data_IF_115941572636
#
_entry.id   IF_115941572636
#
_cell.length_a   1.000
_cell.length_b   1.000
_cell.length_c   1.000
_cell.angle_alpha   90.00
_cell.angle_beta   90.00
_cell.angle_gamma   90.00
#
_symmetry.space_group_name_H-M   'P 1'
#
loop_
_entity.id
_entity.type
_entity.pdbx_description
1 polymer ?
#
# COMPACT_ATOMS: atom_id res chain seq x y z
N UNK A 1 -36.37 23.99 25.85
CA UNK A 1 -36.10 22.78 25.90
C UNK A 1 -35.06 22.56 25.23
N UNK A 2 -33.71 21.82 25.19
CA UNK A 2 -32.39 21.81 25.26
C UNK A 2 -32.88 20.37 24.29
N UNK A 3 -32.83 20.31 22.50
CA UNK A 3 -33.03 18.99 21.87
C UNK A 3 -31.73 18.55 21.65
N UNK A 4 -31.11 17.58 22.54
CA UNK A 4 -29.85 16.67 22.37
C UNK A 4 -30.17 15.39 21.31
N UNK A 5 -29.67 15.55 20.27
CA UNK A 5 -29.29 14.67 19.16
C UNK A 5 -29.03 13.73 19.74
N UNK A 6 -29.93 12.30 19.50
CA UNK A 6 -29.69 11.31 19.64
C UNK A 6 -27.75 10.68 19.47
N UNK A 7 -27.88 10.25 20.85
CA UNK A 7 -26.15 9.61 20.47
C UNK A 7 -25.78 8.41 19.47
N UNK A 8 -26.37 7.92 18.54
CA UNK A 8 -26.60 7.40 17.28
C UNK A 8 -25.74 8.20 16.15
N UNK A 9 -26.44 9.50 16.22
CA UNK A 9 -25.76 10.45 15.03
C UNK A 9 -24.78 11.02 14.93
N UNK A 10 -23.94 10.87 16.48
CA UNK A 10 -22.62 11.38 16.88
C UNK A 10 -21.46 10.62 16.67
N UNK A 11 -21.96 9.05 17.07
CA UNK A 11 -21.23 8.24 16.30
C UNK A 11 -20.82 7.70 15.22
N UNK A 12 -21.99 8.27 14.47
CA UNK A 12 -21.90 8.46 12.93
C UNK A 12 -20.83 9.15 12.49
N UNK A 13 -20.61 10.07 12.80
CA UNK A 13 -20.15 11.78 12.57
C UNK A 13 -18.16 10.70 12.64
N UNK A 14 -18.13 10.39 13.62
CA UNK A 14 -16.29 10.14 13.92
C UNK A 14 -16.00 8.82 12.97
N UNK A 15 -16.36 8.33 12.45
CA UNK A 15 -16.08 7.43 11.36
C UNK A 15 -15.63 7.85 9.99
N UNK A 16 -13.95 8.33 9.97
CA UNK A 16 -13.96 8.74 8.06
C UNK A 16 -14.33 7.93 7.93
N UNK A 17 -15.36 8.28 6.81
CA UNK A 17 -15.40 7.32 5.58
C UNK A 17 -13.87 7.36 4.77
N UNK A 18 -13.48 6.55 4.79
CA UNK A 18 -12.32 5.90 3.73
C UNK A 18 -12.82 5.02 2.78
N UNK A 19 -12.25 5.54 1.83
CA UNK A 19 -13.61 5.12 0.92
C UNK A 19 -13.54 3.14 0.57
N UNK A 20 -14.25 2.77 0.10
CA UNK A 20 -14.19 0.99 0.07
C UNK A 20 -12.97 1.35 -1.08
N UNK A 21 -11.82 1.53 -0.92
CA UNK A 21 -10.95 1.11 -2.31
C UNK A 21 -10.69 -0.65 -2.52
N UNK A 22 -11.64 -0.82 -3.57
CA UNK A 22 -12.07 -1.73 -3.75
C UNK A 22 -10.60 -2.37 -4.86
N UNK A 23 -9.60 -2.80 -4.60
CA UNK A 23 -8.14 -3.47 -5.57
C UNK A 23 -7.80 -4.79 -4.76
N UNK A 24 -8.06 -5.51 -5.13
CA UNK A 24 -6.97 -6.93 -5.28
C UNK A 24 -6.56 -7.62 -3.95
N UNK A 25 -6.95 -8.84 -3.68
CA UNK A 25 -5.56 -9.73 -2.54
C UNK A 25 -4.81 -10.07 -3.79
N UNK A 26 -3.72 -9.39 -4.15
CA UNK A 26 -2.65 -10.18 -4.32
C UNK A 26 -0.97 -9.98 -3.35
N UNK A 27 -1.31 -11.17 -2.53
CA UNK A 27 -0.80 -10.93 -1.56
C UNK A 27 0.67 -11.61 -1.60
N UNK A 28 0.90 -12.16 -2.72
CA UNK A 28 2.02 -13.24 -3.69
C UNK A 28 3.19 -11.82 -3.87
N UNK A 29 2.79 -11.17 -4.55
CA UNK A 29 4.05 -9.91 -5.24
C UNK A 29 4.97 -9.23 -4.31
N UNK A 30 3.82 -8.34 -3.32
CA UNK A 30 4.45 -7.48 -2.36
C UNK A 30 4.94 -8.25 -1.03
N UNK A 31 5.00 -9.73 -1.12
CA UNK A 31 5.06 -10.52 0.22
C UNK A 31 6.50 -10.79 -0.55
N UNK A 32 6.64 -10.94 -1.78
CA UNK A 32 8.14 -11.35 -2.82
C UNK A 32 9.21 -9.82 -2.60
N UNK A 33 8.51 -8.80 -3.10
CA UNK A 33 9.32 -7.54 -2.75
C UNK A 33 9.66 -7.50 -1.04
N UNK A 34 8.94 -7.77 -0.34
CA UNK A 34 9.34 -7.49 1.29
C UNK A 34 10.82 -8.52 1.59
N UNK A 35 10.77 -9.48 0.98
CA UNK A 35 11.71 -10.84 1.51
C UNK A 35 12.99 -9.95 0.95
N UNK A 36 12.55 -9.74 -0.51
CA UNK A 36 13.90 -8.80 -0.99
C UNK A 36 14.37 -7.83 -0.44
N UNK A 37 13.89 -7.13 0.29
CA UNK A 37 13.68 -5.72 1.09
C UNK A 37 14.60 -6.06 2.44
N UNK A 38 14.72 -7.46 2.85
CA UNK A 38 15.07 -8.06 4.01
C UNK A 38 16.15 -8.50 4.10
N UNK A 39 16.65 -9.31 3.01
CA UNK A 39 17.55 -9.89 2.70
C UNK A 39 18.78 -8.73 2.02
N UNK A 40 18.35 -7.53 1.67
CA UNK A 40 19.08 -6.21 1.88
C UNK A 40 19.07 -5.65 2.66
N UNK A 41 18.64 -6.11 4.00
CA UNK A 41 19.32 -5.33 5.28
C UNK A 41 18.34 -4.25 5.36
N UNK A 42 17.30 -3.87 4.40
CA UNK A 42 15.93 -3.03 4.52
C UNK A 42 14.84 -3.75 5.29
N UNK A 43 14.57 -2.45 6.56
CA UNK A 43 13.96 -3.45 7.52
C UNK A 43 11.98 -3.05 7.07
N UNK A 44 11.24 -4.33 7.49
CA UNK A 44 10.20 -4.29 7.27
C UNK A 44 8.80 -2.96 7.70
N UNK A 45 9.88 -2.74 8.81
CA UNK A 45 8.79 -1.23 10.08
C UNK A 45 9.27 -0.15 9.23
N UNK A 46 10.43 -0.04 8.45
CA UNK A 46 10.31 1.20 7.46
C UNK A 46 9.74 0.88 6.13
N UNK A 47 10.19 -0.03 5.06
CA UNK A 47 9.51 -0.30 3.90
C UNK A 47 8.58 -0.77 3.65
N UNK A 48 7.49 -0.84 4.81
CA UNK A 48 6.08 -1.30 4.59
C UNK A 48 5.06 0.43 4.86
N UNK A 49 5.52 1.34 5.60
CA UNK A 49 4.96 2.39 5.50
C UNK A 49 5.78 3.45 4.57
N UNK A 50 6.93 3.31 3.77
CA UNK A 50 7.82 3.66 2.67
C UNK A 50 6.68 3.84 1.35
N UNK A 51 6.22 2.22 1.33
CA UNK A 51 5.40 1.74 0.47
C UNK A 51 4.11 2.52 0.37
N UNK A 52 3.78 2.33 1.32
CA UNK A 52 1.95 3.12 1.88
C UNK A 52 1.85 4.62 1.54
N UNK A 53 3.61 5.48 1.69
CA UNK A 53 2.95 6.47 1.81
C UNK A 53 3.35 6.59 -0.17
N UNK A 54 3.86 5.87 -0.83
CA UNK A 54 3.85 6.00 -2.57
C UNK A 54 2.85 5.89 -2.87
N UNK A 55 2.25 4.54 -2.44
CA UNK A 55 0.23 4.25 -2.88
C UNK A 55 0.47 5.14 -2.85
N UNK A 56 -0.37 5.82 -1.47
CA UNK A 56 -1.49 7.01 -1.36
C UNK A 56 -1.06 7.80 -2.48
N UNK A 57 0.56 8.56 -2.36
CA UNK A 57 0.85 9.62 -3.46
C UNK A 57 0.63 9.52 -4.58
N UNK A 58 0.72 8.60 -5.39
CA UNK A 58 0.58 8.08 -6.88
C UNK A 58 -0.71 6.90 -7.04
N UNK A 59 -1.49 7.26 -6.25
CA UNK A 59 -2.73 6.28 -6.45
C UNK A 59 -2.82 4.72 -7.07
N UNK A 60 -1.43 4.10 -6.96
CA UNK A 60 -0.63 2.84 -7.45
C UNK A 60 -0.73 1.71 -6.51
N UNK A 61 -0.95 1.12 -7.14
CA UNK A 61 -0.76 -0.95 -6.89
C UNK A 61 0.43 -0.63 -5.77
N UNK A 62 0.25 -1.54 -4.90
CA UNK A 62 1.01 -1.79 -3.62
C UNK A 62 2.63 -2.53 -4.09
N UNK A 63 2.26 -3.35 -5.18
CA UNK A 63 3.59 -3.61 -5.49
C UNK A 63 4.56 -2.91 -6.63
N UNK A 64 3.61 -1.83 -7.32
CA UNK A 64 4.23 -0.63 -7.67
C UNK A 64 5.14 0.34 -6.90
N UNK A 65 4.18 0.48 -5.90
CA UNK A 65 4.58 1.49 -4.91
C UNK A 65 6.07 0.67 -4.33
N UNK A 66 6.16 -0.80 -3.78
CA UNK A 66 7.44 -1.17 -3.57
C UNK A 66 8.14 -1.57 -4.67
N UNK A 67 8.68 -2.13 -5.50
CA UNK A 67 9.81 -1.59 -6.07
C UNK A 67 9.97 0.28 -6.40
N UNK A 68 9.14 1.24 -6.52
CA UNK A 68 9.84 2.25 -5.98
C UNK A 68 10.43 2.50 -4.75
N UNK A 69 10.06 1.91 -3.88
CA UNK A 69 10.75 2.26 -2.83
C UNK A 69 12.29 1.13 -3.00
N UNK A 70 12.29 0.08 -3.43
CA UNK A 70 13.68 -0.69 -3.66
C UNK A 70 14.45 -0.33 -4.44
N UNK A 71 13.95 0.73 -5.74
CA UNK A 71 14.91 1.41 -6.75
C UNK A 71 15.18 2.76 -5.62
N UNK A 72 14.35 3.55 -4.79
CA UNK A 72 14.92 4.26 -4.18
C UNK A 72 16.15 4.28 -3.11
N UNK A 73 16.36 2.88 -2.73
CA UNK A 73 17.29 2.08 -1.81
C UNK A 73 18.48 1.59 -2.70
N UNK A 74 18.35 2.00 -4.06
CA UNK A 74 19.43 1.35 -4.54
C UNK A 74 19.40 -0.05 -4.90
N UNK A 75 18.69 -0.49 -4.95
CA UNK A 75 18.77 -2.24 -5.17
C UNK A 75 18.02 -2.08 -6.65
N UNK A 76 18.74 -3.76 -7.03
CA UNK A 76 18.14 -3.71 -8.44
C UNK A 76 16.75 -4.42 -8.84
N UNK A 77 16.26 -3.74 -9.32
CA UNK A 77 14.76 -4.08 -9.27
C UNK A 77 14.53 -4.60 -10.31
N UNK A 78 15.08 -4.62 -11.62
CA UNK A 78 15.60 -5.86 -12.67
C UNK A 78 14.69 -6.80 -12.98
N UNK A 79 14.91 -7.74 -12.30
CA UNK A 79 14.46 -8.85 -12.56
C UNK A 79 12.93 -9.41 -11.66
N UNK A 80 12.61 -8.27 -11.25
CA UNK A 80 10.95 -8.11 -10.38
C UNK A 80 10.14 -6.94 -11.44
N UNK A 81 10.61 -6.11 -12.04
CA UNK A 81 10.34 -5.13 -12.61
C UNK A 81 9.22 -5.79 -13.78
N UNK A 82 10.04 -6.94 -14.53
CA UNK A 82 8.80 -8.10 -15.18
C UNK A 82 7.56 -8.53 -15.03
N UNK A 83 7.55 -8.92 -13.77
CA UNK A 83 6.14 -9.56 -13.01
C UNK A 83 5.57 -8.64 -12.56
N UNK A 84 5.47 -7.62 -12.39
CA UNK A 84 5.24 -6.28 -11.63
C UNK A 84 4.00 -5.80 -13.40
N UNK A 85 4.97 -5.61 -14.47
CA UNK A 85 4.60 -5.55 -15.96
C UNK A 85 3.22 -6.43 -16.28
N UNK A 86 3.76 -7.47 -16.32
CA UNK A 86 2.52 -8.54 -16.41
C UNK A 86 1.66 -8.38 -15.64
N UNK A 87 1.60 -8.30 -13.87
CA UNK A 87 0.42 -7.76 -13.52
C UNK A 87 -0.63 -6.41 -13.44
N UNK A 88 0.49 -5.84 -14.16
CA UNK A 88 -0.21 -4.60 -14.57
C UNK A 88 -1.40 -4.78 -15.80
N UNK A 89 -0.45 -5.19 -16.91
CA UNK A 89 -0.76 -5.44 -18.05
C UNK A 89 -1.87 -6.48 -18.13
N UNK A 90 -2.21 -7.32 -17.03
CA UNK A 90 -3.56 -8.60 -17.39
C UNK A 90 -4.97 -7.92 -16.23
N UNK A 91 -5.09 -6.55 -16.19
CA UNK A 91 -5.65 -5.61 -15.17
C UNK A 91 -6.41 -4.51 -15.93
#
# INVERSE_FOLDING_TARGET
LAYKPSKELVDSLHKPATAPSKKNPEPDLFHVLIDVAKENGIQTKDFVPACSRIQKRLDIDIAAAALIVLRDNGIDIGPYTDKVYEGIRSR
#
